data_IF_739960307855
#
_entry.id   IF_739960307855
#
_cell.length_a   1.000
_cell.length_b   1.000
_cell.length_c   1.000
_cell.angle_alpha   90.00
_cell.angle_beta   90.00
_cell.angle_gamma   90.00
#
_symmetry.space_group_name_H-M   'P 1'
#
loop_
_entity.id
_entity.type
_entity.pdbx_description
1 polymer ?
#
# COMPACT_ATOMS: atom_id res chain seq x y z
N UNK A 1 -38.64 -59.77 -52.64
CA UNK A 1 -38.63 -58.44 -51.45
C UNK A 1 -37.76 -58.91 -50.22
N UNK A 2 -36.82 -58.02 -50.14
CA UNK A 2 -35.85 -58.28 -49.12
C UNK A 2 -35.54 -57.09 -48.15
N UNK A 3 -36.10 -57.46 -47.08
CA UNK A 3 -36.13 -56.25 -46.00
C UNK A 3 -34.31 -56.72 -45.56
N UNK A 4 -33.95 -54.96 -45.58
CA UNK A 4 -32.84 -54.66 -44.55
C UNK A 4 -33.21 -54.24 -43.19
N UNK A 5 -32.81 -54.70 -42.12
CA UNK A 5 -32.90 -54.39 -41.35
C UNK A 5 -31.77 -53.54 -40.52
N UNK A 6 -31.72 -51.98 -40.78
CA UNK A 6 -30.59 -51.31 -40.16
C UNK A 6 -30.30 -51.84 -38.48
N UNK A 7 -29.20 -52.15 -38.47
CA UNK A 7 -28.53 -51.74 -36.93
C UNK A 7 -28.19 -50.54 -36.09
N UNK A 8 -29.04 -49.51 -35.30
CA UNK A 8 -28.83 -48.83 -34.78
C UNK A 8 -27.94 -49.10 -33.80
N UNK A 9 -26.26 -49.10 -33.99
CA UNK A 9 -24.95 -48.76 -32.53
C UNK A 9 -25.78 -47.52 -31.98
N UNK A 10 -26.11 -47.64 -30.50
CA UNK A 10 -26.05 -46.37 -29.93
C UNK A 10 -24.68 -46.68 -29.30
N UNK A 11 -23.59 -45.49 -30.28
CA UNK A 11 -22.34 -44.96 -28.89
C UNK A 11 -22.68 -43.99 -27.75
N UNK A 12 -22.80 -44.94 -26.61
CA UNK A 12 -22.99 -44.33 -25.71
C UNK A 12 -21.59 -43.40 -25.14
N UNK A 13 -21.15 -42.09 -25.13
CA UNK A 13 -20.22 -40.83 -24.83
C UNK A 13 -19.86 -41.10 -23.69
N UNK A 14 -19.44 -41.73 -22.66
CA UNK A 14 -19.23 -41.47 -21.12
C UNK A 14 -18.57 -40.36 -21.40
N UNK A 15 -19.31 -39.12 -20.93
CA UNK A 15 -18.89 -37.51 -20.71
C UNK A 15 -17.86 -37.65 -19.08
N UNK A 16 -16.90 -37.92 -19.00
CA UNK A 16 -15.91 -37.58 -17.74
C UNK A 16 -16.11 -36.59 -17.20
N UNK A 17 -16.67 -35.99 -16.42
CA UNK A 17 -16.46 -34.80 -15.70
C UNK A 17 -14.64 -34.39 -15.11
N UNK A 18 -14.57 -33.32 -16.18
CA UNK A 18 -13.51 -32.56 -16.05
C UNK A 18 -13.18 -31.97 -15.04
N UNK A 19 -12.08 -32.69 -14.00
CA UNK A 19 -12.52 -31.85 -13.10
C UNK A 19 -11.21 -30.45 -12.88
N UNK A 20 -12.65 -29.46 -12.99
CA UNK A 20 -12.31 -28.13 -12.67
C UNK A 20 -11.64 -28.00 -11.41
N UNK A 21 -10.16 -27.54 -11.79
CA UNK A 21 -9.22 -27.24 -10.69
C UNK A 21 -10.01 -25.68 -10.45
N UNK A 22 -10.51 -25.85 -8.98
CA UNK A 22 -11.26 -24.64 -8.66
C UNK A 22 -9.95 -23.44 -8.31
N UNK A 23 -9.71 -22.50 -9.28
CA UNK A 23 -8.46 -21.62 -9.26
C UNK A 23 -9.10 -20.56 -7.65
N UNK A 24 -8.83 -20.81 -6.58
CA UNK A 24 -9.33 -20.33 -5.82
C UNK A 24 -9.89 -18.95 -5.29
N UNK A 25 -10.94 -18.54 -5.59
CA UNK A 25 -11.26 -17.34 -6.12
C UNK A 25 -10.83 -16.15 -4.55
N UNK A 26 -10.12 -15.28 -4.70
CA UNK A 26 -9.12 -14.18 -3.67
C UNK A 26 -10.58 -14.23 -2.75
N UNK A 27 -10.25 -14.44 -1.70
CA UNK A 27 -11.60 -13.87 -1.05
C UNK A 27 -11.51 -12.72 -0.61
N UNK A 28 -12.51 -11.60 0.11
CA UNK A 28 -13.30 -10.40 0.32
C UNK A 28 -12.19 -9.56 0.61
N UNK A 29 -11.09 -9.80 1.34
CA UNK A 29 -10.06 -9.43 1.62
C UNK A 29 -8.46 -9.41 0.65
N UNK A 30 -8.39 -9.53 -0.44
CA UNK A 30 -7.30 -9.98 -1.08
C UNK A 30 -7.41 -9.88 -2.65
N UNK A 31 -8.24 -8.15 -2.44
CA UNK A 31 -7.95 -7.68 -3.71
C UNK A 31 -6.84 -6.47 -3.96
N UNK A 32 -5.68 -6.98 -4.26
CA UNK A 32 -4.74 -6.43 -4.48
C UNK A 32 -4.45 -6.81 -5.89
N UNK A 33 -4.83 -7.22 -6.68
CA UNK A 33 -5.27 -7.33 -8.24
C UNK A 33 -5.09 -5.86 -8.69
N UNK A 34 -4.42 -6.03 -9.41
CA UNK A 34 -4.27 -4.56 -10.39
C UNK A 34 -5.50 -3.63 -10.92
N UNK A 35 -6.55 -4.15 -10.57
CA UNK A 35 -7.91 -3.17 -10.81
C UNK A 35 -8.44 -3.05 -9.55
N UNK A 36 -8.38 -3.09 -8.40
CA UNK A 36 -8.77 -2.34 -7.28
C UNK A 36 -9.27 -1.00 -7.15
N UNK A 37 -9.60 -0.36 -6.42
CA UNK A 37 -10.20 0.76 -6.22
C UNK A 37 -8.82 1.92 -5.34
N UNK A 38 -8.06 1.25 -4.67
CA UNK A 38 -7.25 1.45 -4.19
C UNK A 38 -5.73 2.05 -4.96
N UNK A 39 -6.05 1.51 -5.89
CA UNK A 39 -5.07 1.24 -6.97
C UNK A 39 -5.26 2.64 -8.28
N UNK A 40 -6.58 2.78 -8.56
CA UNK A 40 -7.01 4.19 -9.51
C UNK A 40 -6.18 5.43 -8.63
N UNK A 41 -6.17 5.48 -7.30
CA UNK A 41 -6.07 6.84 -6.58
C UNK A 41 -4.18 6.82 -6.92
N UNK A 42 -4.18 5.88 -6.75
CA UNK A 42 -2.05 5.42 -6.58
C UNK A 42 -1.77 5.62 -7.96
N UNK A 43 -2.81 5.64 -9.03
CA UNK A 43 -2.49 5.59 -10.56
C UNK A 43 -2.48 6.79 -10.80
N UNK A 44 -3.28 7.91 -10.28
CA UNK A 44 -4.07 9.16 -10.88
C UNK A 44 -2.54 10.15 -10.21
N UNK A 45 -2.21 9.73 -8.99
CA UNK A 45 -1.35 10.46 -8.30
C UNK A 45 -0.05 10.23 -9.29
N UNK A 46 0.28 8.77 -9.40
CA UNK A 46 1.32 8.37 -10.50
C UNK A 46 1.53 8.93 -11.79
N UNK A 47 -0.15 8.82 -12.45
CA UNK A 47 -0.14 9.47 -13.49
C UNK A 47 0.08 11.32 -13.49
N UNK A 48 -0.16 11.79 -12.93
CA UNK A 48 -0.43 13.30 -12.50
C UNK A 48 1.15 13.53 -12.50
N UNK A 49 2.34 12.83 -11.71
CA UNK A 49 3.54 12.91 -11.70
C UNK A 49 4.38 12.46 -13.47
N UNK A 50 3.91 11.40 -13.94
CA UNK A 50 4.86 10.82 -15.43
C UNK A 50 4.09 12.11 -16.42
N UNK A 51 2.88 12.81 -16.55
CA UNK A 51 2.38 13.60 -17.43
C UNK A 51 2.82 14.89 -16.85
N UNK A 52 3.06 15.40 -15.69
CA UNK A 52 3.05 16.82 -15.49
C UNK A 52 4.44 17.26 -14.26
N UNK A 53 4.89 15.92 -13.84
CA UNK A 53 5.87 16.16 -13.27
C UNK A 53 5.29 16.43 -11.87
N UNK A 54 6.44 16.32 -11.09
CA UNK A 54 5.82 17.14 -9.20
C UNK A 54 5.94 18.59 -9.18
N UNK A 55 5.40 19.32 -8.87
CA UNK A 55 5.08 20.78 -8.46
C UNK A 55 6.42 21.72 -8.57
N UNK A 56 6.22 22.61 -8.87
CA UNK A 56 7.69 23.36 -8.79
C UNK A 56 7.88 23.91 -7.43
N UNK A 57 7.26 23.98 -6.44
CA UNK A 57 7.67 24.43 -4.89
C UNK A 57 8.39 23.10 -4.29
N UNK A 58 7.95 21.67 -4.56
CA UNK A 58 8.01 20.39 -4.51
C UNK A 58 9.57 19.78 -5.04
N UNK A 59 9.84 20.29 -6.35
CA UNK A 59 10.57 19.32 -7.28
C UNK A 59 11.82 19.51 -6.84
N UNK A 60 12.59 20.07 -6.24
CA UNK A 60 14.01 20.07 -5.74
C UNK A 60 14.00 19.88 -4.12
N UNK A 61 12.85 19.49 -3.41
CA UNK A 61 12.88 19.25 -2.04
C UNK A 61 14.25 18.21 -1.56
N UNK A 62 14.85 18.46 -0.46
CA UNK A 62 15.66 17.19 -0.13
C UNK A 62 15.21 17.22 1.21
N UNK A 63 15.17 15.96 2.00
CA UNK A 63 15.14 15.81 3.37
C UNK A 63 16.50 16.38 4.05
N UNK A 64 16.47 17.89 4.59
CA UNK A 64 17.25 18.60 5.12
C UNK A 64 18.11 17.58 6.57
N UNK A 65 17.88 17.01 7.13
CA UNK A 65 17.08 16.20 8.59
C UNK A 65 17.70 14.89 8.54
N UNK A 66 18.93 14.62 9.38
CA UNK A 66 19.24 13.69 9.55
C UNK A 66 18.39 12.02 10.06
N UNK A 67 19.00 10.94 9.59
CA UNK A 67 17.74 10.23 10.15
C UNK A 67 18.05 9.25 10.90
N UNK A 68 17.59 9.68 12.65
CA UNK A 68 17.78 9.74 13.95
C UNK A 68 16.82 8.88 14.76
N UNK A 69 17.10 8.50 15.60
CA UNK A 69 16.05 7.34 16.16
C UNK A 69 14.49 8.22 16.93
N UNK A 70 15.22 9.73 17.44
CA UNK A 70 14.27 10.82 17.67
C UNK A 70 13.34 11.11 16.47
N UNK A 71 13.89 11.21 15.14
CA UNK A 71 13.28 11.36 14.13
C UNK A 71 12.07 10.93 13.51
N UNK A 72 12.71 9.06 13.85
CA UNK A 72 11.67 7.79 13.71
C UNK A 72 10.44 8.47 14.91
N UNK A 73 10.88 8.42 15.65
CA UNK A 73 9.65 8.31 17.45
C UNK A 73 8.93 9.10 17.16
N UNK A 74 9.50 10.54 16.57
CA UNK A 74 8.48 11.74 16.46
C UNK A 74 7.72 11.27 14.54
N UNK A 75 8.02 11.02 13.99
CA UNK A 75 7.35 10.45 12.61
C UNK A 75 6.28 9.31 13.00
N UNK A 76 6.67 8.33 13.88
CA UNK A 76 5.52 7.22 14.43
C UNK A 76 4.17 8.44 15.10
N UNK A 77 4.65 9.41 15.83
CA UNK A 77 3.71 9.82 16.94
C UNK A 77 2.87 11.04 16.32
N UNK A 78 3.99 11.63 14.91
CA UNK A 78 2.56 12.17 13.41
C UNK A 78 1.92 11.54 13.21
N UNK A 79 2.24 10.35 12.77
CA UNK A 79 1.79 8.89 11.93
C UNK A 79 0.25 8.37 12.44
N UNK A 80 0.72 8.31 13.96
CA UNK A 80 -0.62 7.86 15.04
C UNK A 80 -1.73 9.06 15.25
N UNK A 81 -1.38 10.21 14.98
CA UNK A 81 -2.10 10.77 14.80
C UNK A 81 -2.89 11.86 14.14
N UNK A 82 -2.26 11.39 12.94
CA UNK A 82 -2.96 12.03 11.45
C UNK A 82 -3.10 11.28 10.33
N UNK A 83 -2.73 9.86 10.54
CA UNK A 83 -2.67 9.20 9.32
C UNK A 83 -3.35 8.03 9.66
N UNK A 84 -3.15 6.79 11.13
CA UNK A 84 -3.35 5.86 11.33
C UNK A 84 -5.06 5.61 11.16
N UNK A 85 -5.88 6.93 11.02
CA UNK A 85 -7.54 6.72 11.25
C UNK A 85 -7.69 6.00 9.93
N UNK A 86 -7.07 6.81 8.61
CA UNK A 86 -7.55 6.44 7.47
C UNK A 86 -6.81 4.95 6.95
N UNK A 87 -5.22 5.12 7.17
CA UNK A 87 -4.52 4.79 6.62
C UNK A 87 -3.98 3.05 7.82
N UNK A 88 -4.77 2.95 9.01
CA UNK A 88 -4.48 1.94 10.01
C UNK A 88 -2.91 2.12 10.51
N UNK A 89 -2.79 1.57 11.89
CA UNK A 89 -1.52 1.50 12.39
C UNK A 89 -0.31 0.50 11.60
N UNK A 90 -0.54 -0.43 11.20
CA UNK A 90 -0.22 -1.06 9.84
C UNK A 90 0.38 0.07 8.94
N UNK A 91 -0.24 0.65 8.11
CA UNK A 91 -0.22 1.13 7.10
C UNK A 91 -0.63 0.86 5.90
N UNK A 92 -1.43 -0.47 6.50
CA UNK A 92 -2.19 -1.08 5.02
C UNK A 92 -3.51 -0.71 4.33
N UNK A 93 -3.62 0.62 5.02
CA UNK A 93 -4.88 1.24 3.93
C UNK A 93 -6.07 0.83 4.77
N UNK A 94 -6.29 0.20 6.17
CA UNK A 94 -7.02 -0.61 6.98
C UNK A 94 -7.56 -0.02 8.40
N UNK A 95 -7.57 1.68 8.23
CA UNK A 95 -7.76 2.03 9.39
C UNK A 95 -9.50 2.68 9.85
N UNK A 96 -9.90 2.44 10.83
CA UNK A 96 -11.19 2.57 10.69
C UNK A 96 -12.15 3.54 9.95
N UNK A 97 -11.55 4.61 9.12
CA UNK A 97 -12.02 5.86 8.43
C UNK A 97 -12.02 5.09 7.00
N UNK A 98 -11.53 4.02 6.87
CA UNK A 98 -11.31 3.82 5.26
C UNK A 98 -12.84 3.84 4.08
N UNK A 99 -13.56 3.26 5.22
CA UNK A 99 -14.86 2.98 4.63
C UNK A 99 -15.74 4.21 3.94
N UNK A 100 -15.48 5.26 4.80
CA UNK A 100 -16.31 7.02 4.28
C UNK A 100 -15.17 7.63 2.93
N UNK A 101 -13.84 6.41 2.62
CA UNK A 101 -13.12 7.65 1.51
C UNK A 101 -13.25 6.57 -0.02
N UNK A 102 -13.08 7.69 -0.60
CA UNK A 102 -12.94 7.33 -2.19
C UNK A 102 -12.04 7.96 -2.57
N UNK A 103 -11.07 7.22 -3.43
CA UNK A 103 -10.72 5.95 -3.60
C UNK A 103 -10.03 5.35 -2.14
N UNK A 104 -9.62 4.63 -1.84
CA UNK A 104 -9.66 3.87 -0.58
C UNK A 104 -8.40 4.40 -0.45
N UNK A 105 -7.49 4.41 1.18
CA UNK A 105 -6.53 4.93 1.40
C UNK A 105 -5.02 3.83 0.79
N UNK A 106 -4.41 4.48 0.32
CA UNK A 106 -3.07 3.30 -0.01
C UNK A 106 -2.48 2.90 1.03
N UNK A 107 -1.83 1.98 0.50
CA UNK A 107 -0.74 0.79 1.32
C UNK A 107 0.27 1.06 1.58
N UNK A 108 0.66 1.65 2.39
CA UNK A 108 2.08 2.61 2.77
C UNK A 108 3.19 1.95 3.08
N UNK A 109 3.08 0.01 3.96
CA UNK A 109 3.59 -0.50 4.46
C UNK A 109 4.25 -1.19 2.84
N UNK A 110 3.05 -1.27 1.68
CA UNK A 110 3.44 -2.09 0.35
C UNK A 110 4.49 -0.72 -0.41
N UNK A 111 4.21 0.54 -0.30
CA UNK A 111 4.89 1.74 -0.54
C UNK A 111 6.26 1.85 -0.02
N UNK A 112 6.22 1.98 0.78
CA UNK A 112 7.60 2.02 1.61
C UNK A 112 8.57 1.05 0.82
N UNK A 113 8.37 -0.14 0.59
CA UNK A 113 9.32 -0.71 -0.59
C UNK A 113 9.03 -0.98 -1.69
N UNK A 114 8.68 0.38 -2.63
CA UNK A 114 8.74 0.66 -3.92
C UNK A 114 9.95 2.06 -4.49
N UNK A 115 10.32 2.01 -5.31
CA UNK A 115 11.29 3.33 -5.49
C UNK A 115 10.66 5.11 -5.59
N UNK A 116 9.18 4.94 -5.52
CA UNK A 116 8.60 6.17 -5.10
C UNK A 116 8.95 6.54 -3.62
N UNK A 117 8.62 5.43 -2.71
CA UNK A 117 9.14 6.15 -1.61
C UNK A 117 10.08 6.65 -1.16
N UNK A 118 11.26 7.04 -2.10
CA UNK A 118 12.48 7.26 -2.18
C UNK A 118 12.99 8.38 -2.59
N UNK A 119 11.78 9.23 -3.30
CA UNK A 119 11.52 10.31 -3.98
C UNK A 119 11.06 11.50 -2.83
N UNK A 120 11.94 12.31 -2.30
CA UNK A 120 11.69 13.27 -1.00
C UNK A 120 10.89 14.23 -1.63
N UNK A 121 10.85 14.73 -3.59
CA UNK A 121 10.03 15.48 -4.29
C UNK A 121 8.18 15.04 -3.93
N UNK A 122 8.13 13.54 -4.12
CA UNK A 122 7.07 12.50 -4.09
C UNK A 122 6.42 12.51 -3.02
N UNK A 123 7.30 12.38 -1.65
CA UNK A 123 6.74 12.00 -0.29
C UNK A 123 6.09 13.07 0.02
N UNK A 124 6.98 14.40 -0.03
CA UNK A 124 7.08 15.89 0.29
C UNK A 124 5.11 16.20 0.30
N UNK A 125 5.96 16.06 -1.23
CA UNK A 125 4.64 16.95 -2.04
C UNK A 125 3.09 15.81 -2.17
N UNK A 126 3.29 14.58 -1.47
CA UNK A 126 2.30 13.80 -1.49
C UNK A 126 1.16 13.99 0.02
N UNK A 127 2.15 14.15 1.03
CA UNK A 127 1.23 14.72 2.62
C UNK A 127 1.03 16.29 2.80
N UNK A 128 2.05 16.71 1.67
CA UNK A 128 1.74 18.60 1.88
C UNK A 128 0.30 18.87 1.41
N UNK A 129 0.07 18.54 0.27
CA UNK A 129 -0.85 18.78 -0.92
C UNK A 129 -2.50 17.73 -0.64
N UNK A 130 -2.01 16.83 0.16
CA UNK A 130 -3.08 15.56 0.08
C UNK A 130 -3.41 15.39 -1.28
N UNK A 131 -4.51 14.83 -1.28
CA UNK A 131 -5.62 14.17 -2.33
C UNK A 131 -5.97 15.17 -3.04
N UNK A 132 -6.74 16.17 -3.05
CA UNK A 132 -7.45 17.41 -3.92
C UNK A 132 -7.14 17.38 -5.52
N UNK A 133 -5.05 17.27 -5.63
CA UNK A 133 -4.82 17.49 -6.95
C UNK A 133 -5.00 16.47 -7.64
N UNK A 134 -5.42 15.19 -7.37
CA UNK A 134 -5.55 13.77 -7.70
C UNK A 134 -6.96 13.15 -7.59
N UNK A 135 -8.01 13.73 -6.98
CA UNK A 135 -8.96 13.22 -7.28
C UNK A 135 -9.09 12.15 -6.07
N UNK A 136 -8.91 12.78 -4.83
CA UNK A 136 -8.58 11.97 -3.96
C UNK A 136 -8.85 12.78 -2.26
N UNK A 137 -9.67 12.04 -1.23
CA UNK A 137 -10.35 12.85 0.09
C UNK A 137 -9.04 12.53 0.94
N UNK A 138 -7.51 12.81 0.79
CA UNK A 138 -6.84 12.52 1.59
C UNK A 138 -6.07 14.43 2.07
N UNK A 139 -6.36 14.22 3.30
CA UNK A 139 -6.03 16.14 3.81
C UNK A 139 -4.73 16.20 3.52
N UNK A 140 -4.77 17.79 3.13
CA UNK A 140 -3.50 18.37 2.96
C UNK A 140 -2.63 18.87 4.07
N UNK A 141 -1.86 18.39 4.48
CA UNK A 141 -1.23 18.58 5.79
C UNK A 141 -0.47 20.09 6.03
N UNK A 142 0.17 20.42 4.42
CA UNK A 142 1.11 21.76 5.12
C UNK A 142 0.17 22.73 5.75
N UNK A 143 -0.67 22.59 5.90
CA UNK A 143 -1.19 23.78 6.90
C UNK A 143 -1.13 23.16 8.55
N UNK A 144 -1.01 22.48 8.38
CA UNK A 144 -1.28 21.36 10.06
C UNK A 144 0.22 20.68 10.49
N UNK A 145 0.85 20.40 10.00
CA UNK A 145 2.40 20.20 9.97
C UNK A 145 3.34 20.70 9.90
N UNK A 146 4.35 21.27 10.88
CA UNK A 146 5.54 21.56 10.24
C UNK A 146 6.40 20.82 9.34
N UNK A 147 6.87 21.42 9.04
CA UNK A 147 8.37 20.74 7.51
C UNK A 147 9.03 19.84 8.19
N UNK A 148 9.54 19.99 9.31
CA UNK A 148 9.89 18.93 10.34
C UNK A 148 8.85 17.40 10.53
N UNK A 149 8.01 17.76 10.72
CA UNK A 149 6.72 16.66 11.15
C UNK A 149 7.22 15.86 10.14
N UNK A 150 6.35 16.82 9.11
CA UNK A 150 6.42 15.86 6.95
C UNK A 150 7.44 15.23 6.88
N UNK A 151 9.06 15.59 7.52
CA UNK A 151 10.08 14.43 7.26
C UNK A 151 10.22 13.60 8.21
N UNK A 152 9.40 13.88 9.17
CA UNK A 152 9.46 12.83 10.57
C UNK A 152 8.78 11.13 9.89
N UNK A 153 7.60 11.97 9.60
CA UNK A 153 6.31 10.85 9.09
C UNK A 153 7.46 10.33 7.86
N UNK A 154 7.80 10.63 6.59
CA UNK A 154 8.32 10.19 5.94
C UNK A 154 9.15 9.04 5.78
N UNK A 155 10.18 9.48 7.08
CA UNK A 155 11.08 8.89 7.17
C UNK A 155 10.56 7.46 8.22
N UNK A 156 9.63 7.76 8.95
CA UNK A 156 8.85 6.54 9.42
C UNK A 156 8.06 5.63 8.54
N UNK A 157 7.33 5.94 7.23
CA UNK A 157 6.96 5.01 6.16
C UNK A 157 8.17 4.40 5.52
N UNK A 158 8.84 5.11 4.96
CA UNK A 158 9.84 4.45 5.03
C UNK A 158 11.09 3.29 6.14
N UNK A 159 10.71 3.81 6.90
CA UNK A 159 11.27 2.17 7.87
C UNK A 159 10.41 1.01 8.16
N UNK A 160 9.23 0.88 7.39
CA UNK A 160 8.17 0.09 7.11
C UNK A 160 7.33 0.04 8.10
N UNK A 161 7.23 1.44 8.85
CA UNK A 161 5.94 1.52 9.99
C UNK A 161 6.57 1.03 11.37
N UNK A 162 7.54 0.45 11.88
CA UNK A 162 8.08 -0.30 12.71
C UNK A 162 7.64 0.48 13.78
N UNK A 163 6.78 -0.18 15.10
CA UNK A 163 6.59 0.17 16.13
C UNK A 163 8.22 0.17 16.93
N UNK A 164 8.58 1.19 17.72
CA UNK A 164 10.18 1.22 18.16
C UNK A 164 9.98 0.21 19.18
N UNK A 165 9.34 -0.31 20.04
CA UNK A 165 8.73 -1.82 20.69
C UNK A 165 9.79 -3.34 20.67
N UNK A 166 9.31 -2.93 18.94
CA UNK A 166 10.30 -4.39 18.50
C UNK A 166 11.47 -4.14 17.63
N UNK A 167 12.06 -2.92 17.60
CA UNK A 167 13.48 -3.44 17.00
C UNK A 167 15.02 -3.53 18.67
N UNK A 168 14.08 -2.74 19.41
CA UNK A 168 14.94 -2.92 21.18
C UNK A 168 15.14 -4.67 21.33
N UNK A 169 14.78 -5.39 20.84
CA UNK A 169 14.31 -6.87 22.38
C UNK A 169 15.13 -7.68 20.89
N UNK A 170 15.96 -7.82 19.42
CA UNK A 170 16.69 -8.68 19.20
C UNK A 170 18.19 -8.34 18.62
N UNK A 171 18.97 -7.16 19.65
CA UNK A 171 19.92 -7.03 19.51
C UNK A 171 20.94 -7.87 20.96
N UNK A 172 19.93 -7.99 21.75
CA UNK A 172 20.18 -8.56 23.21
C UNK A 172 19.90 -9.73 23.34
N UNK A 173 19.47 -10.43 22.93
CA UNK A 173 19.39 -12.02 22.62
C UNK A 173 20.15 -12.77 22.10
N UNK A 174 21.24 -12.56 20.92
CA UNK A 174 22.10 -13.04 20.57
C UNK A 174 23.48 -13.01 21.10
N UNK A 175 24.02 -12.36 22.04
CA UNK A 175 24.90 -12.29 22.76
C UNK A 175 24.62 -12.98 23.80
N UNK A 176 24.02 -13.51 24.26
CA UNK A 176 24.21 -13.98 25.54
C UNK A 176 23.93 -15.79 25.46
N UNK A 177 23.64 -15.72 24.23
CA UNK A 177 23.58 -17.48 24.02
C UNK A 177 25.19 -18.15 23.49
N UNK A 178 25.96 -16.91 23.02
CA UNK A 178 27.42 -17.88 22.84
C UNK A 178 28.44 -18.02 23.83
N UNK A 179 28.17 -17.65 25.37
CA UNK A 179 28.54 -17.50 26.51
C UNK A 179 28.09 -18.84 27.31
N UNK A 180 27.70 -20.07 26.73
CA UNK A 180 27.94 -21.20 27.54
C UNK A 180 28.42 -22.20 27.19
#
# INVERSE_FOLDING_TARGET
>A
MKSFSVLMVAAALLLLPVGGASIGQPGPGSTWGVTGPGMRANLARHHQVMMYGIPAPYRSLIDPLPRTPAKLSRGAAVFQRNCAACHGLSGRGEGPERQLLWPPPANLAWLANTPMSRSDPYMYWTIAEGGPPVGSEMPAFKRMLSKADIWSVIAYIREGLVPRSASSGTKRDLGRRAGR
#
